data_IF_423577096336
#
_entry.id   IF_423577096336
#
_cell.length_a   1.000
_cell.length_b   1.000
_cell.length_c   1.000
_cell.angle_alpha   90.00
_cell.angle_beta   90.00
_cell.angle_gamma   90.00
#
_symmetry.space_group_name_H-M   'P 1'
#
loop_
_entity.id
_entity.type
_entity.pdbx_description
1 polymer ?
#
# COMPACT_ATOMS: atom_id res chain seq x y z
N UNK A 1 -64.81 8.15 -21.43
CA UNK A 1 -65.84 7.35 -20.90
C UNK A 1 -65.00 6.51 -20.13
N UNK A 2 -65.55 6.10 -18.74
CA UNK A 2 -64.39 6.47 -17.68
C UNK A 2 -64.44 5.81 -16.54
N UNK A 3 -63.43 5.84 -15.27
CA UNK A 3 -63.60 5.67 -13.94
C UNK A 3 -62.82 3.88 -13.67
N UNK A 4 -62.64 3.66 -12.92
CA UNK A 4 -62.71 3.97 -11.36
C UNK A 4 -61.01 3.41 -10.76
N UNK A 5 -61.00 4.28 -9.71
CA UNK A 5 -60.22 3.96 -8.62
C UNK A 5 -60.01 2.55 -8.24
N UNK A 6 -58.93 2.04 -7.17
CA UNK A 6 -58.78 1.57 -5.74
C UNK A 6 -58.00 2.13 -5.26
N UNK A 7 -57.79 3.13 -4.09
CA UNK A 7 -57.34 3.48 -3.11
C UNK A 7 -56.47 2.72 -2.16
N UNK A 8 -55.77 2.27 -1.71
CA UNK A 8 -55.47 2.78 -0.18
C UNK A 8 -53.72 3.11 0.46
N UNK A 9 -53.82 3.97 1.44
CA UNK A 9 -53.67 4.51 2.17
C UNK A 9 -52.04 3.59 2.99
N UNK A 10 -51.28 4.49 3.37
CA UNK A 10 -50.17 3.51 4.86
C UNK A 10 -49.43 4.66 5.29
N UNK A 11 -49.91 5.81 5.63
CA UNK A 11 -48.77 7.20 6.30
C UNK A 11 -48.42 6.60 7.74
N UNK A 12 -47.09 5.95 8.09
CA UNK A 12 -46.96 6.72 9.71
C UNK A 12 -45.80 7.16 9.94
N UNK A 13 -45.56 8.44 9.91
CA UNK A 13 -44.06 8.85 11.09
C UNK A 13 -44.47 8.81 12.29
N UNK A 14 -43.60 8.70 12.71
CA UNK A 14 -43.40 8.88 14.32
C UNK A 14 -42.07 9.09 14.75
N UNK A 15 -41.39 10.81 15.00
CA UNK A 15 -40.45 10.69 15.90
C UNK A 15 -40.86 10.48 16.95
N UNK A 16 -39.37 10.13 18.02
CA UNK A 16 -39.20 9.87 19.01
C UNK A 16 -38.34 10.47 20.06
N UNK A 17 -38.22 11.12 21.17
CA UNK A 17 -37.45 12.30 21.05
C UNK A 17 -35.84 12.12 22.26
N UNK A 18 -34.71 13.45 21.72
CA UNK A 18 -33.93 13.38 22.77
C UNK A 18 -34.37 13.79 23.84
N UNK A 19 -34.15 12.84 25.07
CA UNK A 19 -33.80 13.44 26.23
C UNK A 19 -32.40 13.30 26.88
N UNK A 20 -31.82 14.41 27.38
CA UNK A 20 -30.81 14.95 28.02
C UNK A 20 -30.81 14.60 29.73
N UNK A 21 -29.78 13.65 30.27
CA UNK A 21 -29.84 13.92 31.67
C UNK A 21 -28.03 13.34 32.12
N UNK A 22 -27.04 13.94 32.46
CA UNK A 22 -25.73 13.22 33.02
C UNK A 22 -26.22 12.39 33.86
N UNK A 23 -24.98 12.01 34.68
CA UNK A 23 -24.19 12.29 35.77
C UNK A 23 -22.95 12.31 35.58
N UNK A 24 -21.70 13.41 35.31
CA UNK A 24 -20.50 13.11 36.04
C UNK A 24 -20.06 12.04 36.78
N UNK A 25 -18.64 11.65 36.53
CA UNK A 25 -17.71 12.07 37.72
C UNK A 25 -16.59 10.98 37.89
N UNK A 26 -15.06 11.18 37.97
CA UNK A 26 -14.09 10.84 38.17
C UNK A 26 -13.35 9.20 37.60
N UNK A 27 -12.28 9.12 37.63
CA UNK A 27 -11.03 10.14 37.69
C UNK A 27 -9.94 9.78 37.09
N UNK A 28 -8.95 10.78 36.94
CA UNK A 28 -7.72 11.59 36.05
C UNK A 28 -6.56 10.70 37.26
N UNK A 29 -6.24 9.71 36.82
CA UNK A 29 -5.20 8.97 37.31
C UNK A 29 -3.91 9.73 36.91
N UNK A 30 -3.48 10.54 38.42
CA UNK A 30 -2.07 10.90 38.30
C UNK A 30 -1.13 10.04 38.08
N UNK A 31 -0.41 10.24 37.33
CA UNK A 31 0.78 9.53 36.78
C UNK A 31 1.57 10.39 37.43
N UNK A 32 1.88 10.05 38.46
CA UNK A 32 3.38 10.85 39.64
C UNK A 32 4.90 11.42 38.59
N UNK A 33 4.79 12.30 38.50
CA UNK A 33 6.06 12.74 38.30
C UNK A 33 7.05 12.23 39.18
N UNK A 34 8.48 11.02 38.46
CA UNK A 34 9.37 10.80 38.98
C UNK A 34 10.69 11.59 38.66
N UNK A 35 11.00 12.65 39.08
CA UNK A 35 11.84 13.46 38.91
C UNK A 35 13.01 12.61 39.10
N UNK A 36 14.36 13.34 38.51
CA UNK A 36 15.74 13.77 39.06
C UNK A 36 16.51 12.04 38.98
N UNK A 37 17.38 11.92 37.88
CA UNK A 37 19.06 12.14 38.61
C UNK A 37 19.55 12.60 37.10
N UNK A 38 19.78 13.88 37.07
CA UNK A 38 21.27 14.31 36.30
C UNK A 38 22.49 14.14 37.20
N UNK A 39 23.08 13.41 36.82
CA UNK A 39 24.94 13.74 37.41
C UNK A 39 25.91 13.37 36.12
N UNK A 40 26.35 14.67 35.56
CA UNK A 40 27.32 15.26 34.92
C UNK A 40 29.06 14.47 35.53
N UNK A 41 29.24 13.68 35.14
CA UNK A 41 30.75 12.99 35.03
C UNK A 41 31.90 13.84 34.10
N UNK A 42 32.25 14.70 34.76
CA UNK A 42 33.17 15.36 34.32
C UNK A 42 34.82 14.31 34.01
N UNK A 43 35.10 14.59 32.33
CA UNK A 43 36.45 14.99 32.29
C UNK A 43 37.79 14.07 32.30
N UNK A 44 38.09 14.00 31.13
CA UNK A 44 39.42 13.57 30.85
C UNK A 44 40.09 12.17 30.86
N UNK A 45 40.19 11.91 29.45
CA UNK A 45 41.93 11.33 29.02
C UNK A 45 42.18 11.58 27.94
N UNK A 46 43.02 12.39 28.12
CA UNK A 46 43.76 12.91 26.28
C UNK A 46 45.34 11.60 26.04
N UNK A 47 44.99 11.07 24.79
CA UNK A 47 45.50 9.87 23.88
C UNK A 47 45.73 10.50 22.70
N UNK A 48 46.98 11.33 21.88
CA UNK A 48 47.52 11.65 21.13
C UNK A 48 47.88 10.07 20.63
N UNK A 49 47.29 8.99 19.77
CA UNK A 49 48.77 8.50 18.67
C UNK A 49 48.29 8.75 17.20
N UNK A 50 49.38 8.84 16.69
CA UNK A 50 49.29 9.21 15.08
C UNK A 50 49.47 7.64 14.61
N UNK A 51 49.21 7.55 13.39
CA UNK A 51 49.62 6.63 12.21
C UNK A 51 48.56 5.91 11.92
N UNK A 52 48.16 5.87 10.31
CA UNK A 52 47.73 4.97 9.71
C UNK A 52 46.66 5.75 8.88
N UNK A 53 47.12 5.99 7.25
CA UNK A 53 46.28 6.54 6.53
C UNK A 53 45.52 5.03 5.78
N UNK A 54 44.25 5.44 6.45
CA UNK A 54 42.82 4.51 5.67
C UNK A 54 41.68 5.83 5.72
N UNK A 55 41.39 5.60 4.36
CA UNK A 55 40.70 6.56 4.18
C UNK A 55 38.77 6.02 4.58
N UNK A 56 39.03 6.66 5.81
CA UNK A 56 37.70 7.24 6.11
C UNK A 56 36.55 7.97 5.56
N UNK A 57 35.54 7.06 5.31
CA UNK A 57 34.65 7.67 4.47
C UNK A 57 34.11 8.34 6.21
N UNK A 58 33.88 9.29 6.24
CA UNK A 58 32.82 10.23 7.34
C UNK A 58 31.65 10.12 5.95
N UNK A 59 30.53 9.94 5.60
CA UNK A 59 29.11 9.67 5.15
C UNK A 59 28.43 9.82 6.81
N UNK A 60 28.43 11.09 7.09
CA UNK A 60 27.44 11.39 8.55
C UNK A 60 26.25 10.31 8.48
N UNK A 61 25.55 10.24 9.25
CA UNK A 61 24.10 9.75 9.59
C UNK A 61 23.26 11.21 8.71
N UNK A 62 23.21 11.02 7.74
CA UNK A 62 21.99 11.84 6.90
C UNK A 62 21.73 10.49 6.16
N UNK A 63 20.27 9.75 6.92
CA UNK A 63 19.42 8.90 6.98
C UNK A 63 18.78 9.53 5.27
N UNK A 64 19.50 9.47 4.23
CA UNK A 64 18.27 10.02 2.95
C UNK A 64 16.78 10.14 3.23
N UNK A 65 15.90 10.71 3.39
CA UNK A 65 14.43 10.73 2.97
C UNK A 65 14.99 9.91 1.93
N UNK A 66 13.72 8.51 2.00
CA UNK A 66 13.43 7.70 0.98
C UNK A 66 13.58 8.05 -0.37
N UNK A 67 14.04 7.84 -1.09
CA UNK A 67 13.89 8.12 -2.53
C UNK A 67 12.94 8.15 -2.77
N UNK A 68 11.99 8.98 -3.51
CA UNK A 68 10.76 9.02 -4.32
C UNK A 68 10.67 7.94 -4.83
N UNK A 69 9.64 6.66 -4.36
CA UNK A 69 9.81 5.11 -4.91
C UNK A 69 9.23 5.37 -6.03
N UNK A 70 9.16 6.23 -7.08
CA UNK A 70 8.92 6.12 -8.12
C UNK A 70 10.60 6.05 -9.26
N UNK A 71 10.10 5.45 -10.36
CA UNK A 71 10.67 5.14 -11.44
C UNK A 71 12.20 3.87 -11.40
N UNK A 72 12.70 3.61 -10.21
CA UNK A 72 13.61 2.68 -10.44
C UNK A 72 13.30 1.75 -10.74
N UNK A 73 14.12 0.73 -11.83
CA UNK A 73 13.15 -0.38 -12.11
C UNK A 73 14.03 -1.23 -11.05
N UNK A 74 13.56 -2.63 -10.57
CA UNK A 74 14.07 -3.74 -9.61
C UNK A 74 13.86 -4.56 -10.58
N UNK A 75 15.00 -5.31 -10.14
CA UNK A 75 15.37 -6.99 -10.31
C UNK A 75 14.48 -7.90 -9.53
N UNK A 76 14.47 -7.39 -8.35
CA UNK A 76 13.70 -7.95 -7.15
C UNK A 76 12.23 -8.94 -7.50
N UNK A 77 12.16 -10.62 -6.91
CA UNK A 77 10.56 -10.89 -7.33
C UNK A 77 9.72 -10.80 -6.06
N UNK A 78 9.84 -10.10 -5.23
CA UNK A 78 9.46 -9.70 -3.81
C UNK A 78 9.14 -11.08 -2.57
N UNK A 79 8.61 -11.15 -2.45
CA UNK A 79 8.73 -11.91 -1.35
C UNK A 79 7.03 -13.25 -1.29
N UNK A 80 7.12 -14.15 -1.85
CA UNK A 80 5.72 -14.96 -2.28
C UNK A 80 6.17 -16.34 -2.95
N UNK A 81 5.51 -16.81 -3.47
CA UNK A 81 5.18 -18.39 -3.98
C UNK A 81 5.94 -17.91 -5.70
N UNK A 82 5.61 -17.10 -6.10
CA UNK A 82 5.83 -16.72 -7.59
C UNK A 82 7.42 -16.34 -7.35
N UNK A 83 8.29 -17.26 -8.03
CA UNK A 83 9.61 -17.43 -8.02
C UNK A 83 10.26 -17.20 -9.79
N UNK A 84 8.97 -17.64 -10.64
CA UNK A 84 9.22 -17.97 -12.10
C UNK A 84 8.24 -17.71 -12.23
N UNK A 85 7.98 -16.97 -13.83
CA UNK A 85 6.93 -17.00 -14.53
C UNK A 85 7.28 -17.06 -15.92
N UNK A 86 6.69 -17.87 -16.73
CA UNK A 86 7.00 -17.95 -18.17
C UNK A 86 5.73 -17.09 -18.15
N UNK A 87 6.80 -16.36 -19.05
CA UNK A 87 5.38 -15.04 -19.99
C UNK A 87 5.58 -15.83 -21.55
N UNK A 88 4.29 -15.61 -22.05
CA UNK A 88 4.51 -15.94 -23.43
C UNK A 88 3.84 -14.39 -24.18
N UNK A 89 2.94 -14.11 -25.60
CA UNK A 89 2.70 -13.49 -25.83
C UNK A 89 0.77 -13.35 -25.00
N UNK A 90 0.59 -12.00 -25.32
CA UNK A 90 -0.74 -11.91 -24.92
C UNK A 90 -1.97 -11.36 -25.93
N UNK A 91 -2.58 -12.66 -26.09
CA UNK A 91 -3.58 -12.23 -27.01
C UNK A 91 -4.23 -10.92 -26.57
N UNK A 92 -5.48 -10.26 -27.94
CA UNK A 92 -6.15 -9.39 -27.59
C UNK A 92 -7.64 -9.87 -26.03
N UNK A 93 -8.12 -11.64 -26.35
CA UNK A 93 -8.92 -11.51 -25.52
C UNK A 93 -8.76 -12.13 -24.35
N UNK A 94 -7.22 -12.43 -23.85
CA UNK A 94 -6.45 -12.84 -22.85
C UNK A 94 -6.20 -10.89 -21.89
N UNK A 95 -6.10 -10.07 -22.58
CA UNK A 95 -6.07 -8.51 -22.13
C UNK A 95 -7.71 -8.42 -21.74
N UNK A 96 -8.33 -8.23 -22.45
CA UNK A 96 -9.78 -8.17 -22.04
C UNK A 96 -9.93 -8.61 -21.03
N UNK A 97 -9.78 -9.72 -20.94
CA UNK A 97 -10.53 -11.21 -19.75
C UNK A 97 -9.58 -9.93 -18.66
N UNK A 98 -8.41 -10.07 -18.47
CA UNK A 98 -7.50 -9.09 -17.51
C UNK A 98 -8.02 -7.73 -16.76
N UNK A 99 -8.50 -7.23 -17.81
CA UNK A 99 -9.08 -6.30 -17.61
C UNK A 99 -10.54 -5.97 -16.94
N UNK A 100 -11.20 -6.68 -17.60
CA UNK A 100 -12.76 -7.07 -16.43
C UNK A 100 -12.67 -7.79 -15.37
N UNK A 101 -11.53 -8.25 -15.30
CA UNK A 101 -11.33 -8.13 -13.30
C UNK A 101 -10.28 -7.43 -12.93
N UNK A 102 -9.40 -6.31 -13.19
CA UNK A 102 -8.85 -5.46 -13.13
C UNK A 102 -10.30 -4.21 -13.06
N UNK A 103 -11.23 -3.97 -13.22
CA UNK A 103 -12.28 -3.42 -13.14
C UNK A 103 -12.83 -3.82 -11.79
N UNK A 104 -13.31 -5.09 -11.99
CA UNK A 104 -13.96 -5.51 -10.82
C UNK A 104 -13.01 -5.49 -9.43
N UNK A 105 -12.12 -5.82 -9.37
CA UNK A 105 -11.09 -5.98 -8.30
C UNK A 105 -9.71 -4.75 -8.09
N UNK A 106 -9.62 -4.06 -8.65
CA UNK A 106 -8.40 -3.10 -8.74
C UNK A 106 -8.92 -1.83 -8.84
N UNK A 107 -10.04 -1.73 -9.76
CA UNK A 107 -10.14 -0.10 -10.07
C UNK A 107 -10.34 0.77 -9.28
N UNK A 108 -11.24 0.79 -7.76
CA UNK A 108 -11.38 1.26 -6.84
C UNK A 108 -10.49 1.80 -6.08
N UNK A 109 -9.46 1.29 -6.08
CA UNK A 109 -8.13 1.93 -5.63
C UNK A 109 -6.90 2.20 -6.29
N UNK A 110 -6.55 2.02 -7.59
CA UNK A 110 -5.67 1.92 -8.61
C UNK A 110 -6.28 2.33 -10.14
N UNK A 111 -5.64 3.39 -11.03
CA UNK A 111 -5.83 3.38 -12.46
C UNK A 111 -4.90 2.88 -13.26
N UNK A 112 -5.22 2.54 -14.53
CA UNK A 112 -4.31 1.69 -15.67
C UNK A 112 -3.64 2.76 -15.95
N UNK A 113 -3.77 4.12 -15.69
CA UNK A 113 -3.21 4.96 -16.04
C UNK A 113 -1.73 5.65 -14.97
N UNK A 114 -1.15 6.58 -14.85
CA UNK A 114 -0.51 7.53 -13.83
C UNK A 114 -0.71 7.77 -12.76
N UNK A 115 -1.91 7.98 -13.02
CA UNK A 115 -2.83 9.25 -11.82
C UNK A 115 -2.97 8.03 -10.52
N UNK A 116 -2.07 8.78 -9.61
CA UNK A 116 -2.90 8.27 -8.28
C UNK A 116 -4.18 8.50 -7.80
N UNK A 117 -4.67 7.31 -6.82
CA UNK A 117 -5.89 7.58 -5.67
C UNK A 117 -5.69 7.46 -4.68
N UNK A 118 -5.59 5.99 -4.18
CA UNK A 118 -5.77 5.38 -2.64
C UNK A 118 -4.24 4.62 -3.04
N UNK A 119 -4.27 3.76 -4.19
CA UNK A 119 -2.84 3.26 -4.53
C UNK A 119 -2.31 3.80 -5.64
N UNK A 120 -1.04 3.22 -6.01
CA UNK A 120 -0.06 4.48 -6.82
C UNK A 120 -0.71 3.70 -8.16
N UNK A 121 -0.86 4.50 -9.00
CA UNK A 121 -1.22 4.47 -10.83
C UNK A 121 0.09 3.48 -10.64
N UNK A 122 -0.56 2.59 -12.12
CA UNK A 122 -0.12 1.23 -12.81
C UNK A 122 0.44 1.75 -14.19
N UNK A 123 0.10 2.54 -14.86
CA UNK A 123 1.02 3.08 -16.22
C UNK A 123 2.01 2.27 -15.97
N UNK A 124 2.66 1.44 -17.00
CA UNK A 124 4.20 1.04 -16.98
C UNK A 124 4.78 0.43 -15.89
N UNK A 125 3.51 -0.60 -15.37
CA UNK A 125 4.25 -1.00 -14.50
C UNK A 125 5.43 -2.64 -14.27
N UNK A 126 4.66 -3.04 -15.56
CA UNK A 126 5.02 -3.99 -15.84
C UNK A 126 6.85 -3.67 -16.46
N UNK A 127 7.25 -2.45 -16.71
CA UNK A 127 8.65 -2.02 -17.05
C UNK A 127 9.70 -1.74 -15.52
N UNK A 128 8.65 -1.17 -14.21
CA UNK A 128 9.38 -0.62 -13.56
C UNK A 128 9.57 -2.24 -12.67
N UNK A 129 8.69 -3.32 -12.37
CA UNK A 129 8.73 -4.54 -11.68
C UNK A 129 8.84 -5.68 -12.49
N UNK A 130 9.46 -6.97 -11.73
CA UNK A 130 9.34 -8.32 -12.53
C UNK A 130 7.88 -8.79 -12.32
N UNK A 131 7.42 -9.66 -13.50
CA UNK A 131 6.08 -10.58 -13.61
C UNK A 131 6.22 -11.18 -12.05
N UNK A 132 7.04 -11.46 -11.53
CA UNK A 132 7.08 -12.40 -9.99
C UNK A 132 6.85 -11.15 -8.79
N UNK A 133 6.97 -10.03 -8.94
CA UNK A 133 6.64 -8.99 -7.87
C UNK A 133 5.66 -9.18 -8.01
N UNK A 134 5.27 -8.33 -9.06
CA UNK A 134 3.60 -8.14 -9.38
C UNK A 134 2.65 -8.79 -9.24
N UNK A 135 3.22 -10.56 -9.34
CA UNK A 135 2.35 -11.41 -8.91
C UNK A 135 2.09 -12.03 -7.28
N UNK A 136 3.32 -11.71 -6.56
CA UNK A 136 3.38 -11.54 -5.25
C UNK A 136 2.48 -10.55 -4.46
N UNK A 137 2.71 -9.50 -5.26
CA UNK A 137 2.28 -7.79 -4.38
C UNK A 137 1.06 -8.24 -4.59
N UNK A 138 -0.19 -8.96 -5.75
CA UNK A 138 -1.52 -8.95 -6.15
C UNK A 138 -2.19 -9.80 -4.91
N UNK A 139 -1.06 -11.48 -4.83
CA UNK A 139 -1.72 -12.47 -4.27
C UNK A 139 -1.11 -12.40 -2.78
N UNK A 140 -0.44 -11.69 -2.07
CA UNK A 140 0.20 -11.61 -1.07
C UNK A 140 0.74 -9.85 -0.38
N UNK A 141 -0.43 -8.93 -0.65
CA UNK A 141 0.11 -7.59 -0.57
C UNK A 141 0.60 -7.58 1.46
N UNK A 142 -0.31 -8.09 2.17
CA UNK A 142 0.32 -8.05 3.28
C UNK A 142 1.54 -8.47 3.90
N UNK A 143 1.99 -9.11 3.34
CA UNK A 143 3.24 -9.64 3.46
C UNK A 143 4.80 -8.47 2.65
N UNK A 144 4.03 -8.97 1.59
CA UNK A 144 4.65 -7.76 0.97
C UNK A 144 5.25 -6.43 1.58
N UNK A 145 4.06 -5.79 2.00
CA UNK A 145 4.04 -4.98 2.89
C UNK A 145 4.77 -4.84 4.06
N UNK A 146 5.19 -5.59 4.77
CA UNK A 146 6.21 -5.73 5.64
C UNK A 146 7.80 -6.59 5.50
N UNK A 147 7.52 -6.79 4.19
CA UNK A 147 8.66 -7.49 4.35
C UNK A 147 9.56 -7.19 3.09
N UNK A 148 9.12 -7.10 2.17
CA UNK A 148 9.66 -6.25 0.67
C UNK A 148 9.79 -4.71 0.90
N UNK A 149 11.00 -4.68 0.25
CA UNK A 149 11.71 -3.20 0.56
C UNK A 149 10.89 -1.97 -0.09
N UNK A 150 10.44 -2.61 -1.53
CA UNK A 150 9.41 -1.46 -2.30
C UNK A 150 7.86 -1.15 -2.29
N UNK A 151 7.26 -2.67 -1.41
CA UNK A 151 6.22 -2.23 -1.29
C UNK A 151 6.12 -1.50 0.39
N UNK A 152 7.00 -1.85 1.21
CA UNK A 152 7.53 -0.85 2.29
C UNK A 152 7.07 0.58 1.71
N UNK A 153 8.07 0.65 0.92
CA UNK A 153 8.26 1.87 0.50
C UNK A 153 6.97 2.75 -0.13
N UNK A 154 6.07 2.02 -0.76
CA UNK A 154 4.44 2.42 -1.71
C UNK A 154 3.68 2.70 -0.34
N UNK A 155 3.66 1.47 1.09
CA UNK A 155 2.34 2.06 1.69
C UNK A 155 2.93 3.10 2.64
N UNK A 156 4.09 3.86 2.86
CA UNK A 156 4.30 4.87 3.27
C UNK A 156 3.93 6.05 2.74
N UNK A 157 3.81 5.80 1.25
CA UNK A 157 3.29 6.85 0.58
C UNK A 157 1.94 7.07 0.22
N UNK A 158 1.43 5.59 0.15
CA UNK A 158 -0.19 5.63 0.38
C UNK A 158 -0.64 4.36 1.29
N UNK A 159 -1.48 5.07 2.60
CA UNK A 159 -1.24 4.33 3.86
C UNK A 159 -2.33 3.74 4.28
N UNK A 160 -3.53 3.77 2.87
CA UNK A 160 -4.09 2.72 3.24
C UNK A 160 -3.68 1.37 3.23
N UNK A 161 -2.85 0.98 2.89
CA UNK A 161 -2.40 -0.50 2.06
C UNK A 161 -3.78 -1.15 1.54
N UNK A 162 -2.90 -1.93 0.78
CA UNK A 162 -3.83 -2.99 -0.49
C UNK A 162 -4.03 -4.38 0.49
N UNK A 163 -5.55 -4.05 0.66
CA UNK A 163 -6.33 -5.07 0.97
C UNK A 163 -6.46 -6.46 0.73
N UNK A 164 -5.81 -7.50 1.42
CA UNK A 164 -5.86 -8.79 1.38
C UNK A 164 -6.95 -8.94 0.50
N UNK A 165 -7.70 -8.86 -0.53
CA UNK A 165 -8.92 -9.90 -1.01
C UNK A 165 -8.17 -10.99 -1.73
N UNK A 166 -9.09 -12.55 -1.55
CA UNK A 166 -8.22 -13.65 -2.30
C UNK A 166 -8.57 -13.75 -4.15
N UNK A 167 -7.39 -13.53 -4.51
CA UNK A 167 -7.25 -13.39 -5.97
C UNK A 167 -6.24 -14.81 -5.94
N UNK A 168 -6.94 -15.96 -6.58
CA UNK A 168 -6.10 -16.72 -7.25
C UNK A 168 -4.93 -16.65 -7.96
N UNK A 169 -4.08 -17.76 -8.04
CA UNK A 169 -2.90 -17.52 -9.37
C UNK A 169 -3.61 -17.52 -10.59
N UNK A 170 -4.52 -18.03 -10.94
CA UNK A 170 -4.82 -17.78 -12.09
C UNK A 170 -5.56 -16.26 -12.55
N UNK A 171 -6.20 -15.49 -11.57
CA UNK A 171 -6.59 -14.59 -11.64
C UNK A 171 -5.60 -13.64 -12.05
N UNK A 172 -5.14 -13.93 -10.86
CA UNK A 172 -3.67 -12.78 -10.99
C UNK A 172 -2.46 -13.37 -12.17
N UNK A 173 -2.54 -14.06 -12.74
CA UNK A 173 -1.87 -14.25 -14.39
C UNK A 173 -2.58 -13.07 -15.50
N UNK A 174 -4.15 -13.07 -15.01
CA UNK A 174 -4.96 -12.70 -16.00
C UNK A 174 -4.73 -11.30 -15.54
N UNK A 175 -4.64 -10.89 -14.31
CA UNK A 175 -4.22 -9.61 -14.37
C UNK A 175 -3.35 -9.28 -14.53
N UNK A 176 -2.35 -9.76 -14.17
CA UNK A 176 -1.07 -9.59 -15.11
C UNK A 176 -0.50 -9.35 -16.62
N UNK A 177 -1.35 -10.11 -17.19
CA UNK A 177 -1.68 -9.77 -18.87
C UNK A 177 -2.22 -8.86 -19.41
N UNK A 178 -3.15 -8.22 -18.70
CA UNK A 178 -4.03 -7.00 -18.78
C UNK A 178 -3.37 -6.18 -18.79
N UNK A 179 -2.24 -5.83 -17.51
CA UNK A 179 -1.25 -4.83 -17.05
C UNK A 179 0.03 -4.82 -18.08
N UNK A 180 0.61 -5.99 -18.60
CA UNK A 180 1.43 -5.79 -19.89
C UNK A 180 1.11 -5.31 -20.98
N UNK A 181 -0.20 -5.96 -21.45
CA UNK A 181 -1.02 -5.40 -22.66
C UNK A 181 -1.22 -3.87 -22.89
N UNK A 182 -2.19 -3.38 -21.51
CA UNK A 182 -1.64 -1.80 -21.08
C UNK A 182 -0.67 -0.96 -21.59
N UNK A 183 0.42 -2.00 -20.73
CA UNK A 183 1.82 -1.09 -21.12
C UNK A 183 2.14 -1.09 -22.26
N UNK A 184 1.55 -1.97 -23.10
CA UNK A 184 2.08 -1.85 -24.21
C UNK A 184 3.13 -3.11 -25.05
N UNK A 185 3.29 -3.48 -23.92
CA UNK A 185 3.92 -5.57 -24.03
C UNK A 185 3.44 -6.64 -24.21
N UNK A 186 4.35 -7.04 -25.67
CA UNK A 186 3.86 -8.13 -26.93
C UNK A 186 2.38 -8.26 -26.72
N UNK A 187 2.30 -7.36 -27.84
CA UNK A 187 0.82 -7.81 -28.87
C UNK A 187 0.99 -9.06 -29.34
#
# INVERSE_FOLDING_TARGET
MPIIMFFADGHHASAAPCTLVLPLNKPCHSMRASLLNLLPFVAIIIFTACGGSQSTQDAALSTPAPPAAQIVKSESKGVGHFKWVKLDSVSRAQAARGEALFLARCAACHKATGDNTVGPGLKDVTARRTPEWILNQITNPKEMEQKDPISRALLLQHPTGMTMSPVSDAEARQLLDFLRWNDGGVK
#
